data_IF_096372654673
#
_entry.id   IF_096372654673
#
_cell.length_a   1.000
_cell.length_b   1.000
_cell.length_c   1.000
_cell.angle_alpha   90.00
_cell.angle_beta   90.00
_cell.angle_gamma   90.00
#
_symmetry.space_group_name_H-M   'P 1'
#
loop_
_entity.id
_entity.type
_entity.pdbx_description
1 polymer ?
#
# COMPACT_ATOMS: atom_id res chain seq x y z
N UNK A 1 -3.94 1.94 -10.25
CA UNK A 1 -2.62 2.06 -11.51
C UNK A 1 -1.97 0.21 -11.13
N UNK A 2 -1.06 0.25 -12.22
CA UNK A 2 -0.38 -1.07 -12.11
C UNK A 2 0.67 -1.22 -11.91
N UNK A 3 1.18 -2.59 -11.04
CA UNK A 3 2.54 -2.57 -10.43
C UNK A 3 2.70 -3.95 -11.01
N UNK A 4 4.10 -4.07 -11.09
CA UNK A 4 4.65 -4.67 -11.39
C UNK A 4 6.06 -4.82 -10.09
N UNK A 5 6.36 -6.26 -9.66
CA UNK A 5 7.56 -6.73 -8.63
C UNK A 5 8.23 -7.56 -8.83
N UNK A 6 9.21 -7.74 -8.77
CA UNK A 6 11.07 -8.93 -9.00
C UNK A 6 11.52 -8.43 -7.63
N UNK A 7 12.00 -9.71 -6.97
CA UNK A 7 13.15 -10.08 -6.75
C UNK A 7 14.30 -9.46 -6.50
N UNK A 8 15.19 -8.78 -6.01
CA UNK A 8 16.74 -8.36 -6.72
C UNK A 8 17.41 -9.32 -6.78
N UNK A 9 18.28 -9.98 -7.37
CA UNK A 9 19.32 -10.73 -7.61
C UNK A 9 20.54 -10.92 -5.75
N UNK A 10 20.45 -9.73 -5.27
CA UNK A 10 20.80 -9.88 -3.59
C UNK A 10 20.01 -9.72 -2.77
N UNK A 11 18.90 -9.65 -2.95
CA UNK A 11 17.82 -9.33 -2.02
C UNK A 11 17.95 -10.22 -0.90
N UNK A 12 17.75 -9.91 0.15
CA UNK A 12 17.91 -10.80 1.60
C UNK A 12 16.56 -11.97 1.92
N UNK A 13 16.94 -13.31 2.37
CA UNK A 13 16.08 -14.00 2.50
C UNK A 13 14.44 -13.22 2.97
N UNK A 14 14.46 -11.96 3.40
CA UNK A 14 13.30 -11.68 3.95
C UNK A 14 12.60 -10.65 2.92
N UNK A 15 13.04 -10.86 1.62
CA UNK A 15 12.31 -9.92 0.54
C UNK A 15 11.21 -10.47 0.14
N UNK A 16 9.95 -9.70 -0.08
CA UNK A 16 8.82 -10.06 -0.60
C UNK A 16 8.21 -9.92 -1.64
N UNK A 17 8.60 -8.93 -2.41
CA UNK A 17 7.87 -8.11 -3.70
C UNK A 17 7.26 -6.77 -3.27
N UNK A 18 8.07 -6.57 -2.07
CA UNK A 18 7.06 -5.23 -1.06
C UNK A 18 6.58 -4.00 -2.10
N UNK A 19 6.04 -4.24 -2.43
CA UNK A 19 5.09 -2.88 -3.24
C UNK A 19 3.68 -1.89 -3.15
N UNK A 20 3.79 -0.78 -2.92
CA UNK A 20 2.40 -0.31 -2.93
C UNK A 20 2.22 1.28 -2.74
N UNK A 21 1.33 1.91 -2.14
CA UNK A 21 0.84 3.40 -1.92
C UNK A 21 1.32 3.74 -0.78
N UNK A 22 1.87 4.67 -0.56
CA UNK A 22 1.69 5.61 0.41
C UNK A 22 0.92 7.05 -0.04
N UNK A 23 0.17 7.44 1.53
CA UNK A 23 -0.95 8.37 1.56
C UNK A 23 -0.93 9.12 2.79
N UNK A 24 -1.32 10.37 3.07
CA UNK A 24 -0.96 11.42 4.10
C UNK A 24 0.62 11.70 4.84
N UNK A 25 1.25 11.31 3.30
CA UNK A 25 2.49 11.63 3.45
C UNK A 25 2.83 13.17 4.09
N UNK A 26 3.43 13.59 5.37
CA UNK A 26 3.81 14.52 5.59
C UNK A 26 4.51 15.37 4.91
N UNK A 27 4.50 16.98 5.57
CA UNK A 27 5.64 17.67 4.60
C UNK A 27 7.22 17.24 5.10
N UNK A 28 7.42 16.74 6.31
CA UNK A 28 8.59 16.32 6.24
C UNK A 28 9.46 15.06 5.99
N UNK A 29 8.15 14.01 5.64
CA UNK A 29 8.40 12.55 5.24
C UNK A 29 8.27 11.87 7.00
N UNK A 30 7.75 12.55 7.79
CA UNK A 30 8.36 11.41 8.86
C UNK A 30 6.91 10.85 9.85
N UNK A 31 5.63 11.08 9.11
CA UNK A 31 4.73 10.26 9.22
C UNK A 31 3.82 10.01 7.45
N UNK A 32 3.18 9.04 7.52
CA UNK A 32 2.58 8.10 6.06
C UNK A 32 1.42 7.34 6.52
N UNK A 33 0.68 6.63 6.00
CA UNK A 33 0.29 5.58 5.88
C UNK A 33 0.23 4.86 4.56
N UNK A 34 0.10 3.49 4.90
CA UNK A 34 0.39 3.07 3.36
C UNK A 34 -0.23 1.60 3.24
N UNK A 35 -0.89 1.52 2.26
CA UNK A 35 -1.39 0.05 1.87
C UNK A 35 -0.05 -0.53 0.41
N UNK A 36 0.16 -1.85 0.88
CA UNK A 36 0.82 -2.62 -0.02
C UNK A 36 0.66 -3.96 -0.31
N UNK A 37 1.54 -4.65 -1.03
CA UNK A 37 1.31 -6.25 -0.92
C UNK A 37 2.32 -6.51 -1.22
N UNK A 38 2.66 -7.74 -0.71
CA UNK A 38 3.66 -8.84 -1.00
C UNK A 38 3.76 -10.19 -2.09
N UNK A 39 4.05 -9.82 -3.53
CA UNK A 39 3.56 -10.75 -4.23
C UNK A 39 3.93 -12.06 -3.80
N UNK A 40 5.61 -12.14 -2.91
CA UNK A 40 5.87 -13.65 -3.28
C UNK A 40 4.70 -14.80 -2.04
N UNK A 41 3.64 -13.87 -1.45
CA UNK A 41 3.15 -14.26 -0.40
C UNK A 41 1.83 -15.17 -0.67
N UNK A 42 1.01 -14.34 -1.88
CA UNK A 42 -0.13 -14.30 -2.57
C UNK A 42 -1.13 -15.88 -2.63
N UNK A 43 0.13 -16.44 -3.34
CA UNK A 43 -0.04 -18.04 -3.58
C UNK A 43 0.96 -18.98 -3.20
N UNK A 44 1.41 -18.73 -1.96
CA UNK A 44 2.18 -19.78 -1.07
C UNK A 44 1.43 -20.73 -0.42
N UNK A 45 2.21 -21.63 -0.15
CA UNK A 45 1.31 -23.23 0.77
C UNK A 45 1.04 -22.95 2.16
N UNK A 46 1.99 -21.83 2.80
CA UNK A 46 1.63 -21.54 3.80
C UNK A 46 1.14 -20.59 4.60
N UNK A 47 -0.15 -20.92 5.45
CA UNK A 47 -1.35 -20.65 5.46
C UNK A 47 -1.20 -18.94 6.22
N UNK A 48 -0.61 -19.31 7.00
CA UNK A 48 0.43 -17.99 7.59
C UNK A 48 0.39 -16.79 7.27
N UNK A 49 1.37 -17.12 6.04
CA UNK A 49 2.20 -16.68 5.15
C UNK A 49 1.06 -15.58 4.17
N UNK A 50 0.14 -17.18 3.61
CA UNK A 50 -0.55 -16.83 3.00
C UNK A 50 -1.73 -15.50 3.22
N UNK A 51 -1.93 -15.21 4.06
CA UNK A 51 -3.16 -14.16 4.97
C UNK A 51 -1.98 -12.91 5.35
N UNK A 52 -0.93 -12.42 4.87
CA UNK A 52 -0.05 -11.70 4.93
C UNK A 52 0.38 -11.51 3.67
N UNK A 53 -0.22 -11.30 2.39
CA UNK A 53 -0.14 -10.63 0.94
C UNK A 53 -0.42 -8.91 0.75
N UNK A 54 -1.73 -8.96 1.90
CA UNK A 54 -1.70 -7.37 1.50
C UNK A 54 -1.50 -7.08 2.86
N UNK A 55 -0.85 -5.69 3.41
CA UNK A 55 -1.13 -4.77 4.69
C UNK A 55 -1.13 -3.38 4.48
N UNK A 56 -1.33 -3.43 5.68
CA UNK A 56 -1.97 -1.80 6.16
C UNK A 56 -0.81 -1.38 7.17
N UNK A 57 -0.27 -0.22 7.33
CA UNK A 57 0.14 0.15 8.06
C UNK A 57 0.87 1.68 8.53
N UNK A 58 0.54 2.29 9.51
CA UNK A 58 1.00 3.88 9.73
C UNK A 58 2.56 4.20 10.24
N UNK A 59 3.39 4.56 9.55
CA UNK A 59 4.63 4.93 10.54
C UNK A 59 4.34 5.82 11.13
N UNK A 60 5.45 6.21 12.19
CA UNK A 60 6.28 5.01 12.79
C UNK A 60 6.26 4.46 13.89
N UNK A 61 4.87 4.67 14.53
CA UNK A 61 4.64 3.58 15.55
C UNK A 61 3.80 2.32 15.52
N UNK A 62 2.59 2.30 14.05
CA UNK A 62 1.82 1.12 14.13
C UNK A 62 2.33 0.51 12.67
N UNK A 63 3.46 -0.40 13.09
CA UNK A 63 4.01 -0.54 12.08
C UNK A 63 3.34 -2.39 12.16
N UNK A 64 4.03 -3.10 10.67
CA UNK A 64 3.51 -4.58 10.80
C UNK A 64 4.00 -5.88 12.23
N UNK A 65 5.06 -5.19 12.81
CA UNK A 65 5.77 -5.54 13.72
C UNK A 65 5.17 -5.34 14.90
N UNK A 66 4.79 -3.90 15.24
CA UNK A 66 3.79 -3.57 16.72
C UNK A 66 2.34 -3.97 16.40
N UNK A 67 1.90 -4.46 15.34
CA UNK A 67 0.25 -5.33 15.10
C UNK A 67 0.46 -6.61 15.85
N UNK A 68 1.35 -7.11 15.17
CA UNK A 68 1.59 -8.34 15.55
C UNK A 68 1.99 -8.45 16.85
N UNK A 69 3.19 -7.86 17.64
CA UNK A 69 3.20 -8.10 18.77
C UNK A 69 2.30 -7.57 19.72
N UNK A 70 1.27 -6.79 19.14
CA UNK A 70 0.15 -6.48 20.14
C UNK A 70 -1.10 -7.50 19.83
N UNK A 71 -0.70 -8.43 18.83
CA UNK A 71 -1.97 -9.71 18.35
C UNK A 71 -2.99 -9.01 17.99
N UNK A 72 -2.76 -8.15 16.91
CA UNK A 72 -3.69 -6.98 16.14
C UNK A 72 -3.64 -7.40 14.45
N UNK A 73 -4.62 -8.40 14.14
CA UNK A 73 -4.94 -8.88 13.05
C UNK A 73 -5.44 -8.56 11.76
N UNK A 74 -6.35 -7.44 11.98
CA UNK A 74 -7.21 -6.53 11.32
C UNK A 74 -6.22 -5.86 10.07
N UNK A 75 -5.28 -5.88 9.80
CA UNK A 75 -4.23 -5.14 8.91
C UNK A 75 -3.59 -5.47 7.89
N UNK A 76 -3.64 -7.35 8.37
CA UNK A 76 -3.33 -8.03 6.79
C UNK A 76 -4.37 -8.94 6.54
N UNK A 77 -3.93 -9.73 5.47
CA UNK A 77 -5.07 -10.32 4.44
C UNK A 77 -4.40 -11.32 3.57
N UNK A 78 -5.00 -11.76 2.69
CA UNK A 78 -5.15 -12.72 1.57
C UNK A 78 -5.01 -11.85 0.43
N UNK A 79 -4.58 -11.92 -0.83
CA UNK A 79 -4.90 -11.71 -2.36
C UNK A 79 -4.43 -12.57 -3.45
N UNK A 80 -4.72 -12.62 -4.39
CA UNK A 80 -4.28 -13.65 -5.43
C UNK A 80 -3.39 -12.75 -6.17
N UNK A 81 -2.23 -13.10 -5.90
CA UNK A 81 -0.99 -12.01 -6.60
C UNK A 81 0.19 -12.90 -6.64
N UNK A 82 1.16 -12.51 -7.48
CA UNK A 82 2.91 -13.15 -7.57
C UNK A 82 3.71 -12.25 -7.96
N UNK A 83 4.94 -12.62 -8.11
CA UNK A 83 6.47 -11.99 -8.78
C UNK A 83 5.83 -11.73 -10.30
N UNK A 84 6.61 -10.63 -11.18
CA UNK A 84 6.93 -11.34 -12.04
C UNK A 84 5.48 -11.12 -13.18
N UNK A 85 4.38 -10.82 -12.32
CA UNK A 85 2.70 -10.31 -13.01
C UNK A 85 2.29 -8.81 -12.76
N UNK A 86 1.67 -8.30 -13.93
CA UNK A 86 0.91 -6.94 -13.45
C UNK A 86 -0.25 -6.96 -11.96
N UNK A 87 -0.14 -6.46 -11.44
CA UNK A 87 -1.21 -6.47 -10.21
C UNK A 87 -1.92 -5.05 -10.46
N UNK A 88 -3.31 -4.80 -10.41
CA UNK A 88 -4.20 -3.35 -9.98
C UNK A 88 -3.94 -3.47 -8.93
N UNK A 89 -3.21 -2.34 -9.13
CA UNK A 89 -4.10 -1.73 -7.47
C UNK A 89 -5.29 -0.43 -7.71
N UNK A 90 -6.05 -0.30 -6.35
CA UNK A 90 -6.33 0.96 -6.40
C UNK A 90 -6.85 1.05 -4.87
N UNK A 91 -6.81 2.91 -4.65
CA UNK A 91 -6.72 2.74 -3.01
C UNK A 91 -7.81 4.02 -2.94
N UNK A 92 -8.91 3.86 -2.06
CA UNK A 92 -9.98 5.34 -1.73
C UNK A 92 -9.83 5.68 -0.73
N UNK A 93 -9.91 7.11 -0.58
CA UNK A 93 -9.72 7.41 0.82
C UNK A 93 -10.83 8.36 0.94
N UNK A 94 -11.26 7.88 2.04
CA UNK A 94 -12.92 8.86 2.18
C UNK A 94 -12.98 9.44 3.88
N UNK A 95 -12.93 10.44 3.69
CA UNK A 95 -12.22 11.26 5.02
C UNK A 95 -11.57 9.66 6.14
N UNK A 96 -11.72 9.56 7.00
CA UNK A 96 -11.25 8.10 7.56
C UNK A 96 -10.88 6.99 7.46
N UNK A 97 -11.73 6.94 6.31
CA UNK A 97 -11.82 5.52 6.14
C UNK A 97 -10.65 5.06 4.60
N UNK A 98 -10.01 4.18 4.51
CA UNK A 98 -9.21 3.88 3.84
C UNK A 98 -9.52 2.06 3.11
N UNK A 99 -9.71 2.21 1.77
CA UNK A 99 -10.79 1.20 1.25
C UNK A 99 -9.18 0.48 0.10
N UNK A 100 -8.75 -0.64 0.34
CA UNK A 100 -7.78 -1.24 -0.72
C UNK A 100 -8.16 -2.37 -1.53
N UNK A 101 -8.46 -2.31 -2.66
CA UNK A 101 -8.50 -2.57 -3.84
C UNK A 101 -7.37 -3.24 -4.75
N UNK A 102 -6.99 -4.77 -4.91
CA UNK A 102 -6.07 -5.63 -5.45
C UNK A 102 -6.72 -6.63 -7.03
N UNK A 103 -6.33 -5.82 -7.71
CA UNK A 103 -6.70 -6.72 -9.12
C UNK A 103 -8.62 -6.87 -9.44
N UNK A 104 -9.21 -5.46 -8.84
CA UNK A 104 -10.41 -4.74 -8.82
C UNK A 104 -11.80 -5.68 -7.56
N UNK A 105 -10.56 -6.67 -6.92
CA UNK A 105 -11.61 -6.89 -5.42
C UNK A 105 -11.47 -6.16 -4.46
N UNK A 106 -11.82 -5.93 -3.65
CA UNK A 106 -11.65 -4.99 -2.06
C UNK A 106 -11.04 -6.37 -1.54
N UNK A 107 -10.13 -5.87 -0.94
CA UNK A 107 -9.21 -6.32 -0.33
C UNK A 107 -9.17 -6.34 1.36
N UNK A 108 -9.55 -5.04 1.62
CA UNK A 108 -9.43 -4.91 3.22
C UNK A 108 -10.27 -3.54 3.16
N UNK A 109 -10.97 -2.82 4.46
CA UNK A 109 -11.20 -2.09 4.68
C UNK A 109 -10.58 -1.96 5.76
N UNK A 110 -10.18 -0.40 6.01
CA UNK A 110 -9.54 0.48 7.52
C UNK A 110 -10.55 1.66 7.55
N UNK A 111 -12.00 1.21 8.84
CA UNK A 111 -12.98 1.79 9.03
C UNK A 111 -12.04 3.10 9.59
N UNK A 112 -11.13 3.42 10.48
CA UNK A 112 -10.60 4.09 11.58
C UNK A 112 -9.21 4.57 10.77
N UNK A 113 -8.44 5.33 9.88
CA UNK A 113 -7.16 5.32 9.64
C UNK A 113 -6.65 6.34 10.79
N UNK A 114 -5.47 5.46 10.88
CA UNK A 114 -5.15 5.94 12.32
C UNK A 114 -4.34 7.14 12.66
N UNK A 115 -3.59 8.07 11.40
CA UNK A 115 -3.58 8.80 11.42
C UNK A 115 -4.84 9.86 11.26
N UNK A 116 -5.25 11.08 11.81
CA UNK A 116 -5.76 11.64 11.95
C UNK A 116 -5.91 12.07 10.36
N UNK A 117 -7.38 12.65 9.70
CA UNK A 117 -7.62 13.08 8.47
C UNK A 117 -6.79 14.25 8.24
N UNK A 118 -6.28 14.38 7.21
CA UNK A 118 -5.19 15.23 6.59
C UNK A 118 -4.86 15.37 5.34
N UNK A 119 -4.45 16.48 4.37
CA UNK A 119 -4.73 16.19 3.30
C UNK A 119 -2.76 16.19 3.17
N UNK A 120 -1.95 15.32 2.64
CA UNK A 120 -0.94 14.82 2.73
C UNK A 120 -0.11 14.36 1.07
N UNK A 121 1.14 14.43 0.77
CA UNK A 121 2.02 13.98 -0.10
C UNK A 121 1.22 12.38 -0.41
N UNK A 122 1.38 11.79 -1.82
CA UNK A 122 1.24 10.70 -2.24
C UNK A 122 3.06 10.12 -2.65
N UNK A 123 3.08 8.72 -2.57
CA UNK A 123 4.29 8.29 -2.71
C UNK A 123 4.13 6.92 -2.78
N UNK A 124 5.03 6.42 -3.79
CA UNK A 124 5.12 4.82 -4.11
C UNK A 124 5.93 4.45 -2.83
N UNK A 125 5.38 2.97 -2.83
CA UNK A 125 6.09 2.35 -1.68
C UNK A 125 6.81 1.23 -2.19
N UNK A 126 8.21 0.95 -2.15
CA UNK A 126 9.01 -0.07 -2.64
C UNK A 126 9.93 -0.50 -0.88
N UNK A 127 10.01 -1.94 -0.59
CA UNK A 127 10.73 -1.87 0.32
C UNK A 127 11.76 -3.21 0.02
N UNK A 128 12.79 -3.12 0.83
CA UNK A 128 14.21 -3.96 0.80
C UNK A 128 14.06 -5.43 -0.46
N UNK A 129 15.05 -5.37 -0.71
CA UNK A 129 15.25 -6.31 -2.02
C UNK A 129 13.83 -6.38 -3.05
N UNK A 130 13.32 -5.51 -3.40
CA UNK A 130 12.37 -5.24 -4.27
C UNK A 130 12.93 -4.72 -6.01
N UNK A 131 12.17 -4.96 -7.18
CA UNK A 131 12.71 -4.14 -7.74
C UNK A 131 10.96 -3.85 -8.28
N UNK A 132 11.05 -2.63 -8.44
CA UNK A 132 9.52 -2.17 -8.76
C UNK A 132 9.24 -1.33 -9.77
N UNK A 133 8.15 -1.64 -10.60
CA UNK A 133 7.43 -0.86 -12.18
C UNK A 133 6.14 -0.15 -11.37
N UNK A 134 6.10 0.53 -12.04
CA UNK A 134 4.87 1.08 -11.24
C UNK A 134 3.86 2.15 -13.52
N UNK A 135 3.05 1.94 -13.70
CA UNK A 135 2.35 2.52 -14.77
C UNK A 135 1.05 2.86 -14.54
N UNK A 136 0.67 3.49 -15.63
CA UNK A 136 -1.16 4.10 -15.59
C UNK A 136 -1.63 4.03 -13.85
N UNK A 137 -0.53 5.53 -13.39
CA UNK A 137 -1.45 6.11 -12.35
C UNK A 137 -1.84 7.02 -12.87
N UNK A 138 -3.09 7.57 -12.13
CA UNK A 138 -4.31 8.36 -12.26
C UNK A 138 -4.83 8.32 -10.64
N UNK A 139 -4.94 9.37 -10.58
CA UNK A 139 -5.17 10.25 -9.33
C UNK A 139 -6.75 11.39 -9.20
N UNK A 140 -7.74 10.22 -8.85
CA UNK A 140 -9.32 11.22 -8.79
C UNK A 140 -9.45 12.09 -7.73
N UNK A 141 -9.62 12.91 -7.83
CA UNK A 141 -10.31 13.69 -6.60
C UNK A 141 -11.54 13.06 -6.45
N UNK A 142 -12.08 12.48 -5.35
CA UNK A 142 -13.56 12.67 -4.96
C UNK A 142 -14.39 13.72 -4.82
N UNK A 143 -15.08 14.40 -6.11
CA UNK A 143 -16.11 15.72 -5.89
C UNK A 143 -16.41 15.27 -5.02
N UNK A 144 -16.62 15.86 -3.48
CA UNK A 144 -17.90 15.95 -2.62
C UNK A 144 -19.02 16.45 -2.84
N UNK A 145 -18.89 17.29 -4.19
CA UNK A 145 -20.00 17.70 -4.89
C UNK A 145 -19.54 18.09 -6.29
N UNK A 146 -19.47 17.87 -7.58
CA UNK A 146 -19.35 18.76 -8.97
C UNK A 146 -18.95 20.27 -8.81
N UNK A 147 -17.72 20.37 -9.17
CA UNK A 147 -16.76 21.58 -9.25
C UNK A 147 -16.08 22.10 -8.32
N UNK A 148 -14.98 21.42 -8.35
CA UNK A 148 -13.88 22.53 -9.16
C UNK A 148 -12.10 21.53 -8.65
N UNK A 149 -11.50 21.38 -9.80
CA UNK A 149 -9.85 20.50 -9.98
C UNK A 149 -9.39 21.69 -9.00
N UNK A 150 -8.43 20.81 -8.41
CA UNK A 150 -7.20 21.06 -8.12
C UNK A 150 -6.04 20.07 -8.32
N UNK A 151 -5.11 20.73 -8.87
CA UNK A 151 -3.73 20.02 -9.43
C UNK A 151 -2.82 19.85 -8.18
N UNK A 152 -2.47 18.41 -7.86
CA UNK A 152 -1.64 18.10 -7.45
C UNK A 152 -0.77 17.63 -7.66
N UNK A 153 0.79 18.53 -7.20
CA UNK A 153 1.75 18.52 -7.94
C UNK A 153 2.47 17.72 -7.38
N UNK A 154 3.23 17.02 -8.32
CA UNK A 154 4.30 16.18 -7.99
C UNK A 154 5.68 16.80 -8.01
N UNK A 155 6.56 16.69 -6.61
CA UNK A 155 7.69 16.70 -6.68
C UNK A 155 8.50 15.52 -7.07
N UNK A 156 9.15 15.48 -8.20
CA UNK A 156 10.37 14.11 -8.44
C UNK A 156 11.06 14.08 -7.32
N UNK A 157 11.21 12.78 -6.92
CA UNK A 157 12.21 11.98 -5.87
C UNK A 157 12.84 11.11 -7.27
N UNK A 158 13.84 11.23 -8.09
CA UNK A 158 14.87 10.72 -8.40
C UNK A 158 16.40 10.64 -7.85
#
# INVERSE_FOLDING_TARGET
MEVYGQILEDAPDLARGFIGLAFRISEKDDYFESFYIRPTNGRTEDPIRRNRAIQYFAYPTYTFDYFREKGIMDYEGPADIGLDEWIHLAVELDNNVGRFYVNNDLVFTVEDLIHQPQAGNLGLFVDIGTRAYFKNITILERDSNDKTVFNATWRNAF
#
